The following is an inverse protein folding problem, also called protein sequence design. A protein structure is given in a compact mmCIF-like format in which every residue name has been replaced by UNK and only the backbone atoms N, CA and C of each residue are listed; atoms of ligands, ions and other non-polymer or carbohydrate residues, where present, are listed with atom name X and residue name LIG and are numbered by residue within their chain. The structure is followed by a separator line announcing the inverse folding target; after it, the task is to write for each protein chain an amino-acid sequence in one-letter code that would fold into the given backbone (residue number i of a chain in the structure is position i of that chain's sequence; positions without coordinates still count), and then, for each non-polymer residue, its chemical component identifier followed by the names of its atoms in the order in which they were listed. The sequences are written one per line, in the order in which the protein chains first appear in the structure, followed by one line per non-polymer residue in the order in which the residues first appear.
data_IF_521568340400
#
_entry.id   IF_521568340400
#
_cell.length_a   1.000
_cell.length_b   1.000
_cell.length_c   1.000
_cell.angle_alpha   90.00
_cell.angle_beta   90.00
_cell.angle_gamma   90.00
#
_symmetry.space_group_name_H-M   'P 1'
#
loop_
_entity.id
_entity.type
_entity.pdbx_description
1 polymer ?
#
# COMPACT_ATOMS: atom_id res chain seq x y z
N UNK A 1 21.87 60.82 12.20
CA UNK A 1 22.03 59.64 13.32
C UNK A 1 21.24 58.75 13.46
N UNK A 2 19.40 59.12 13.68
CA UNK A 2 18.59 57.91 13.40
C UNK A 2 18.42 56.63 12.35
N UNK A 3 19.02 57.20 11.28
CA UNK A 3 18.74 56.70 10.26
C UNK A 3 20.06 55.82 10.26
N UNK A 4 21.41 55.74 10.59
CA UNK A 4 22.47 55.61 11.03
C UNK A 4 22.08 54.10 11.58
N UNK A 5 21.72 54.76 12.68
CA UNK A 5 21.19 53.43 13.72
C UNK A 5 20.00 52.41 13.39
N UNK A 6 18.91 52.62 12.58
CA UNK A 6 18.52 51.95 11.38
C UNK A 6 18.94 51.16 10.78
N UNK A 7 19.70 51.50 10.19
CA UNK A 7 20.41 50.55 8.95
C UNK A 7 21.65 49.82 9.90
N UNK A 8 22.31 49.97 10.93
CA UNK A 8 22.83 49.12 11.61
C UNK A 8 22.32 47.95 12.39
N UNK A 9 20.61 48.35 13.00
CA UNK A 9 20.08 47.22 13.36
C UNK A 9 19.65 45.85 12.48
N UNK A 10 19.32 46.41 10.86
CA UNK A 10 19.02 45.61 9.83
C UNK A 10 20.09 45.03 9.34
N UNK A 11 21.30 45.06 9.62
CA UNK A 11 22.93 44.25 9.57
C UNK A 11 23.27 43.44 10.60
N UNK A 12 22.53 43.50 12.01
CA UNK A 12 22.56 42.62 12.63
C UNK A 12 21.56 41.85 12.83
N UNK A 13 20.58 41.57 11.94
CA UNK A 13 19.54 40.72 11.48
C UNK A 13 20.16 39.59 10.50
N UNK A 14 20.45 40.12 9.74
CA UNK A 14 21.07 39.18 8.50
C UNK A 14 21.80 38.26 9.02
N UNK A 15 21.48 37.12 9.58
CA UNK A 15 22.48 36.38 10.53
C UNK A 15 22.40 35.05 8.87
N UNK A 16 23.81 34.99 8.27
CA UNK A 16 23.62 33.99 7.63
C UNK A 16 23.88 32.21 8.52
N UNK A 17 22.62 31.73 7.40
CA UNK A 17 22.45 30.49 8.25
C UNK A 17 23.21 29.51 7.28
N UNK A 18 24.60 29.70 7.75
CA UNK A 18 25.42 28.21 7.48
C UNK A 18 24.67 27.01 6.90
N UNK A 19 24.83 26.74 5.78
CA UNK A 19 23.83 25.34 5.72
C UNK A 19 25.12 24.23 6.17
N UNK A 20 24.27 23.66 7.65
CA UNK A 20 25.58 22.60 8.00
C UNK A 20 25.44 21.28 6.67
N UNK A 21 26.42 20.77 6.41
CA UNK A 21 26.32 19.59 5.78
C UNK A 21 27.07 18.62 6.32
N UNK A 22 26.59 17.79 7.12
CA UNK A 22 26.84 16.60 7.95
C UNK A 22 28.13 15.83 7.34
N UNK A 23 29.45 15.50 8.13
CA UNK A 23 30.19 14.43 7.38
C UNK A 23 29.51 13.21 7.35
N UNK A 24 28.80 12.54 6.38
CA UNK A 24 28.91 11.53 6.44
C UNK A 24 29.67 10.22 6.14
N UNK A 25 30.02 9.54 6.68
CA UNK A 25 30.76 8.40 6.60
C UNK A 25 30.08 7.59 5.52
N UNK A 26 30.11 8.07 3.95
CA UNK A 26 29.66 7.03 3.11
C UNK A 26 30.04 5.31 2.99
N UNK A 27 29.91 4.64 4.22
CA UNK A 27 30.43 3.08 4.13
C UNK A 27 29.44 2.81 2.86
N UNK A 28 29.95 2.09 1.85
CA UNK A 28 29.31 1.19 0.81
C UNK A 28 28.22 0.51 1.79
N UNK A 29 26.86 0.85 2.08
CA UNK A 29 25.95 0.56 2.48
C UNK A 29 24.90 0.05 1.11
N UNK A 30 25.34 -1.39 1.41
CA UNK A 30 24.36 -2.26 0.23
C UNK A 30 24.24 -3.67 1.01
N UNK A 31 23.40 -3.35 2.43
CA UNK A 31 23.16 -4.29 3.02
C UNK A 31 22.20 -5.08 3.02
N UNK A 32 22.14 -6.45 3.00
CA UNK A 32 20.77 -7.67 2.46
C UNK A 32 19.68 -7.00 3.79
N UNK A 33 18.58 -6.45 2.91
CA UNK A 33 16.97 -6.56 3.82
C UNK A 33 16.01 -7.62 3.66
N UNK A 34 15.82 -8.33 4.43
CA UNK A 34 14.64 -9.72 4.30
C UNK A 34 13.45 -9.13 5.07
N UNK A 35 12.58 -9.16 4.06
CA UNK A 35 11.02 -8.69 3.98
C UNK A 35 10.36 -10.23 4.33
N UNK A 36 9.46 -10.53 5.25
CA UNK A 36 9.20 -12.30 4.88
C UNK A 36 8.71 -13.26 6.33
N UNK A 37 8.32 -14.34 6.32
CA UNK A 37 7.93 -14.73 7.14
C UNK A 37 7.89 -16.43 6.74
N UNK A 38 8.23 -17.03 7.84
CA UNK A 38 7.84 -18.65 7.39
C UNK A 38 6.43 -18.71 7.80
N UNK A 39 5.51 -19.17 6.81
CA UNK A 39 4.71 -19.41 6.57
C UNK A 39 3.77 -21.08 7.07
N UNK A 40 3.15 -21.39 8.28
CA UNK A 40 2.99 -23.15 8.83
C UNK A 40 1.11 -22.87 8.29
N UNK A 41 0.60 -22.22 8.05
CA UNK A 41 -0.65 -22.48 8.33
C UNK A 41 -1.22 -23.09 7.25
N UNK A 42 -0.45 -23.73 5.84
CA UNK A 42 -0.32 -24.68 5.07
C UNK A 42 -0.35 -24.00 3.51
N UNK A 43 0.15 -22.37 3.62
CA UNK A 43 0.18 -21.66 2.52
C UNK A 43 1.68 -21.53 1.77
N UNK A 44 1.97 -20.73 1.19
CA UNK A 44 2.92 -20.29 0.71
C UNK A 44 3.90 -19.20 1.87
N UNK A 45 5.11 -19.58 1.98
CA UNK A 45 5.75 -18.29 2.56
C UNK A 45 6.22 -17.60 1.46
N UNK A 46 6.31 -16.00 1.71
CA UNK A 46 7.06 -15.05 0.73
C UNK A 46 7.82 -14.37 1.09
N UNK A 47 9.39 -14.05 0.78
CA UNK A 47 10.01 -13.21 1.29
C UNK A 47 10.36 -12.06 0.18
N UNK A 48 10.49 -10.88 0.55
CA UNK A 48 11.14 -9.58 -0.22
C UNK A 48 12.17 -9.54 0.16
N UNK A 49 13.60 -9.56 -1.04
CA UNK A 49 14.72 -9.40 -0.95
C UNK A 49 15.11 -7.68 -1.35
N UNK A 50 15.60 -6.97 -0.34
CA UNK A 50 16.37 -5.92 -1.27
C UNK A 50 17.67 -5.28 -0.58
N UNK A 51 17.99 -4.64 -1.21
CA UNK A 51 19.76 -4.08 -0.75
C UNK A 51 19.07 -2.22 -0.40
N UNK A 52 20.31 -1.95 0.73
CA UNK A 52 20.09 -0.75 1.28
C UNK A 52 20.49 -0.55 -0.09
N UNK A 53 20.56 1.39 -0.23
CA UNK A 53 21.20 2.66 -0.78
C UNK A 53 21.55 3.15 -0.11
N UNK A 54 22.58 4.19 -0.98
CA UNK A 54 23.24 5.43 -0.15
C UNK A 54 21.84 6.28 0.15
N UNK A 55 22.50 7.44 1.11
CA UNK A 55 21.24 8.73 1.53
C UNK A 55 21.07 9.38 0.29
N UNK A 56 22.46 9.29 -0.63
CA UNK A 56 22.28 10.65 -1.69
C UNK A 56 21.60 9.62 -2.93
N UNK A 57 21.70 8.10 -3.33
CA UNK A 57 21.32 7.81 -4.42
C UNK A 57 19.15 8.13 -4.58
N UNK A 58 19.07 8.48 -5.61
CA UNK A 58 17.69 8.76 -6.01
C UNK A 58 17.21 6.94 -5.54
N UNK A 59 16.08 7.42 -4.67
CA UNK A 59 15.00 6.53 -3.70
C UNK A 59 14.59 5.42 -4.50
N UNK A 60 15.41 4.54 -4.94
CA UNK A 60 14.50 3.35 -5.88
C UNK A 60 14.97 1.97 -5.11
N UNK A 61 14.08 1.05 -5.21
CA UNK A 61 14.11 0.29 -4.48
C UNK A 61 15.17 -0.57 -5.20
N UNK A 62 16.52 -1.10 -5.00
CA UNK A 62 17.23 -2.01 -5.17
C UNK A 62 16.60 -3.73 -4.43
N UNK A 63 16.49 -4.38 -5.59
CA UNK A 63 15.96 -6.22 -5.77
C UNK A 63 17.54 -6.88 -5.26
N UNK A 64 17.54 -7.34 -4.73
CA UNK A 64 18.23 -8.79 -5.07
C UNK A 64 17.61 -10.09 -5.99
N UNK A 65 18.25 -10.29 -6.69
CA UNK A 65 17.32 -10.89 -7.76
C UNK A 65 18.84 -12.16 -7.69
N UNK A 66 18.18 -13.32 -8.57
CA UNK A 66 19.29 -14.69 -8.58
C UNK A 66 19.60 -15.01 -7.36
N UNK A 67 19.12 -15.04 -6.41
CA UNK A 67 19.44 -15.35 -4.86
C UNK A 67 18.93 -16.80 -4.70
N UNK A 68 19.46 -17.94 -4.24
CA UNK A 68 19.28 -19.19 -3.86
C UNK A 68 18.56 -19.09 -2.22
N UNK A 69 17.26 -19.04 -2.47
CA UNK A 69 16.49 -19.13 -0.76
C UNK A 69 16.25 -20.28 -0.94
N UNK A 70 16.20 -20.94 0.55
CA UNK A 70 15.55 -21.86 0.89
C UNK A 70 15.10 -21.60 3.00
N UNK A 71 14.28 -22.96 2.92
CA UNK A 71 13.42 -22.95 4.29
C UNK A 71 14.61 -24.08 4.80
N UNK A 72 14.80 -24.35 6.01
CA UNK A 72 15.66 -25.79 6.31
C UNK A 72 15.66 -25.73 7.65
N UNK A 73 14.61 -27.30 8.08
CA UNK A 73 14.39 -27.43 9.22
C UNK A 73 15.69 -28.29 9.76
N UNK A 74 15.34 -28.00 11.17
CA UNK A 74 16.21 -28.45 12.52
C UNK A 74 16.69 -30.21 11.96
N UNK A 75 16.12 -31.14 11.78
CA UNK A 75 15.85 -32.25 10.98
C UNK A 75 16.43 -32.83 9.64
N UNK A 76 16.82 -31.71 9.22
CA UNK A 76 17.37 -30.95 7.47
C UNK A 76 16.79 -31.51 6.34
N UNK A 77 15.80 -31.20 7.33
CA UNK A 77 14.30 -31.30 5.51
C UNK A 77 14.80 -29.95 4.74
N UNK A 78 14.33 -29.63 3.44
CA UNK A 78 14.85 -28.48 2.90
C UNK A 78 13.71 -28.01 1.76
N UNK A 79 13.20 -27.17 1.93
CA UNK A 79 11.88 -26.21 1.55
C UNK A 79 12.73 -25.08 0.54
N UNK A 80 12.67 -25.26 -0.78
CA UNK A 80 13.30 -24.68 -1.87
C UNK A 80 12.09 -23.42 -2.09
N UNK A 81 12.70 -22.30 -2.38
CA UNK A 81 11.98 -20.55 -2.62
C UNK A 81 12.45 -20.88 -4.11
N UNK A 82 11.42 -20.13 -5.19
CA UNK A 82 11.51 -19.78 -6.53
C UNK A 82 11.19 -18.28 -6.80
N UNK A 83 12.02 -17.69 -7.43
CA UNK A 83 12.03 -16.00 -7.53
C UNK A 83 10.77 -15.88 -8.42
N UNK A 84 9.29 -14.99 -7.78
CA UNK A 84 8.34 -15.44 -9.08
C UNK A 84 7.95 -13.83 -9.35
N UNK A 85 8.99 -12.87 -8.93
CA UNK A 85 8.84 -11.70 -9.20
C UNK A 85 10.71 -10.85 -8.86
N UNK A 86 11.27 -9.95 -9.42
CA UNK A 86 12.42 -9.53 -9.00
C UNK A 86 12.59 -8.87 -8.00
N UNK A 87 13.43 -10.34 -7.00
CA UNK A 87 13.65 -10.01 -5.58
C UNK A 87 12.61 -10.69 -4.67
N UNK A 88 11.76 -11.07 -5.32
CA UNK A 88 10.30 -12.02 -4.79
C UNK A 88 10.63 -13.17 -4.68
N UNK A 89 10.45 -14.31 -3.91
CA UNK A 89 10.54 -15.39 -3.55
C UNK A 89 9.83 -16.18 -2.94
N UNK A 90 9.32 -17.01 -3.19
CA UNK A 90 7.83 -17.75 -2.68
C UNK A 90 8.08 -19.33 -2.79
N UNK A 91 7.44 -19.49 -1.72
CA UNK A 91 7.83 -21.47 -1.72
C UNK A 91 6.76 -22.01 -2.31
N UNK A 92 6.34 -22.95 -2.09
CA UNK A 92 5.30 -24.43 -2.37
C UNK A 92 4.12 -23.98 -1.26
N UNK A 93 3.33 -24.24 -1.07
CA UNK A 93 2.65 -24.68 0.03
C UNK A 93 3.23 -25.40 1.12
N UNK A 94 3.35 -24.99 2.11
CA UNK A 94 4.20 -25.68 3.11
C UNK A 94 3.05 -26.38 4.45
N UNK A 95 2.90 -27.42 4.92
CA UNK A 95 2.50 -28.35 5.78
C UNK A 95 3.98 -28.27 6.67
N UNK A 96 4.06 -27.71 8.16
CA UNK A 96 5.62 -27.86 8.50
C UNK A 96 5.05 -28.78 9.96
N UNK A 97 5.62 -29.33 10.40
CA UNK A 97 5.69 -30.14 11.43
C UNK A 97 5.93 -29.22 12.74
N UNK A 98 5.12 -29.07 14.28
CA UNK A 98 4.98 -28.55 15.10
C UNK A 98 5.81 -28.54 15.76
N UNK A 99 6.66 -29.52 15.97
CA UNK A 99 7.20 -29.80 17.02
C UNK A 99 9.06 -29.60 16.18
N UNK A 100 9.53 -28.98 15.02
CA UNK A 100 10.31 -29.28 14.60
C UNK A 100 10.87 -27.21 14.85
N UNK A 101 11.54 -27.04 14.23
CA UNK A 101 12.59 -25.92 14.06
C UNK A 101 12.77 -26.10 12.89
N UNK A 102 12.40 -24.19 12.14
CA UNK A 102 12.66 -23.70 11.04
C UNK A 102 13.62 -22.64 10.68
N UNK A 103 14.37 -22.43 9.53
CA UNK A 103 15.12 -21.24 9.55
C UNK A 103 15.05 -20.54 8.17
N UNK A 104 14.97 -19.04 7.52
CA UNK A 104 15.61 -19.23 6.61
C UNK A 104 17.05 -18.91 5.83
N UNK A 105 17.35 -19.77 4.85
CA UNK A 105 18.96 -19.41 4.19
C UNK A 105 18.82 -18.87 2.89
N UNK A 106 19.69 -18.43 2.90
CA UNK A 106 20.05 -17.27 1.54
C UNK A 106 21.32 -17.47 0.89
N UNK A 107 21.23 -17.38 0.10
CA UNK A 107 22.63 -17.30 -1.01
C UNK A 107 22.75 -16.35 -1.46
N UNK A 108 23.55 -15.54 -1.69
CA UNK A 108 23.20 -14.16 -2.74
C UNK A 108 24.71 -13.72 -2.65
N UNK A 109 25.05 -12.83 -3.66
CA UNK A 109 26.46 -12.28 -3.90
C UNK A 109 27.54 -13.22 -3.72
N UNK A 110 27.20 -14.14 -3.60
CA UNK A 110 28.64 -15.30 -2.69
C UNK A 110 28.86 -15.48 -1.46
N UNK A 111 27.53 -14.68 -0.88
CA UNK A 111 27.27 -14.19 0.44
C UNK A 111 26.39 -15.94 1.14
N UNK A 112 26.79 -16.38 2.69
CA UNK A 112 25.56 -16.92 2.63
C UNK A 112 24.91 -16.28 4.18
N UNK A 113 23.82 -15.97 4.13
CA UNK A 113 23.30 -15.85 5.28
C UNK A 113 21.98 -16.74 5.89
N UNK A 114 21.88 -16.55 7.37
CA UNK A 114 21.12 -17.67 8.01
C UNK A 114 20.21 -16.72 8.73
N UNK A 115 19.07 -17.09 8.97
CA UNK A 115 18.15 -16.70 10.58
C UNK A 115 18.38 -17.85 11.20
N UNK A 116 17.94 -16.62 12.59
CA UNK A 116 17.97 -18.08 13.98
C UNK A 116 16.80 -19.45 13.31
N UNK A 117 16.80 -19.95 14.26
CA UNK A 117 16.04 -21.65 14.36
C UNK A 117 14.49 -20.70 15.21
N UNK A 118 13.69 -20.64 14.29
CA UNK A 118 12.63 -20.64 15.23
C UNK A 118 11.40 -21.94 15.79
N UNK A 119 10.70 -21.34 16.33
CA UNK A 119 9.32 -22.86 16.43
C UNK A 119 8.70 -22.10 16.23
N UNK A 120 7.63 -22.90 15.73
CA UNK A 120 6.52 -22.42 15.07
C UNK A 120 5.38 -21.79 15.77
N UNK A 121 4.88 -20.91 15.60
CA UNK A 121 3.59 -19.68 16.70
C UNK A 121 2.71 -20.35 15.89
N UNK A 122 1.28 -20.58 16.89
CA UNK A 122 -0.01 -20.90 16.76
C UNK A 122 -0.62 -19.35 16.89
N UNK A 123 -1.26 -18.86 15.80
CA UNK A 123 -1.78 -17.53 15.94
C UNK A 123 -2.73 -17.77 15.90
N UNK A 124 -3.88 -17.15 17.00
CA UNK A 124 -5.28 -17.33 16.96
C UNK A 124 -6.18 -16.47 16.03
N UNK A 125 -7.98 -16.93 16.46
CA UNK A 125 -8.33 -16.12 14.88
C UNK A 125 -8.55 -14.73 15.21
N UNK A 126 -8.46 -14.17 14.26
CA UNK A 126 -9.20 -12.56 14.33
C UNK A 126 -11.25 -12.58 14.72
N UNK A 127 -11.60 -12.21 15.97
CA UNK A 127 -12.64 -12.49 16.32
C UNK A 127 -13.56 -11.45 15.53
N UNK A 128 -13.24 -10.49 15.20
CA UNK A 128 -13.69 -9.76 14.19
C UNK A 128 -12.78 -8.32 13.44
N UNK A 129 -12.89 -7.35 12.59
CA UNK A 129 -12.37 -6.22 12.47
C UNK A 129 -14.11 -5.48 12.00
N UNK A 130 -13.96 -4.60 12.81
CA UNK A 130 -15.17 -3.89 13.04
C UNK A 130 -14.44 -2.18 12.62
N UNK A 131 -15.64 -1.59 12.91
CA UNK A 131 -15.84 0.13 12.47
C UNK A 131 -16.38 1.00 13.39
N UNK A 132 -15.81 2.05 13.24
CA UNK A 132 -16.84 3.33 13.87
C UNK A 132 -16.74 4.61 13.35
N UNK A 133 -17.47 5.40 13.55
CA UNK A 133 -17.14 6.66 13.15
C UNK A 133 -17.28 7.64 13.54
N UNK A 134 -15.60 8.50 13.64
CA UNK A 134 -15.36 9.66 14.27
C UNK A 134 -15.83 11.17 13.72
N UNK A 135 -14.86 11.57 14.39
CA UNK A 135 -15.11 13.02 13.96
C UNK A 135 -14.50 13.45 13.14
N UNK A 136 -12.96 12.97 12.33
CA UNK A 136 -12.01 12.94 11.33
C UNK A 136 -12.46 11.65 10.27
N UNK A 137 -13.42 10.83 10.22
CA UNK A 137 -13.69 9.75 9.42
C UNK A 137 -14.10 8.17 9.74
N UNK A 138 -13.79 7.49 9.50
CA UNK A 138 -13.71 6.37 9.55
C UNK A 138 -12.84 5.67 10.87
N UNK A 139 -13.07 5.14 11.24
CA UNK A 139 -12.19 4.23 12.48
C UNK A 139 -12.06 2.64 12.07
N UNK A 140 -10.89 2.22 11.78
CA UNK A 140 -11.19 0.45 11.84
C UNK A 140 -10.58 0.08 13.01
N UNK A 141 -11.11 -1.39 13.81
CA UNK A 141 -10.42 -1.76 14.42
C UNK A 141 -10.59 -3.11 14.23
N UNK A 142 -9.41 -3.85 14.56
CA UNK A 142 -9.13 -5.68 15.00
C UNK A 142 -9.35 -6.10 16.40
N UNK A 143 -10.21 -7.10 16.58
CA UNK A 143 -10.06 -7.47 17.85
C UNK A 143 -10.20 -9.27 17.86
N UNK A 144 -9.37 -9.63 18.66
CA UNK A 144 -8.45 -10.85 18.89
C UNK A 144 -8.24 -11.38 20.02
N UNK A 145 -8.25 -12.62 20.46
CA UNK A 145 -8.20 -12.88 21.99
C UNK A 145 -7.36 -14.96 21.65
N UNK A 146 -6.37 -14.97 22.71
CA UNK A 146 -5.92 -16.14 22.91
C UNK A 146 -6.41 -16.68 24.07
N UNK A 147 -7.64 -17.94 24.27
CA UNK A 147 -8.26 -18.73 25.77
C UNK A 147 -6.90 -19.22 26.12
N UNK A 148 -5.83 -19.82 25.15
CA UNK A 148 -4.77 -20.66 25.45
C UNK A 148 -3.44 -20.02 26.21
N UNK A 149 -3.51 -18.56 25.82
CA UNK A 149 -2.64 -17.93 26.19
C UNK A 149 -0.97 -17.94 25.55
N UNK A 150 -1.23 -18.82 24.53
CA UNK A 150 0.09 -19.14 23.87
C UNK A 150 1.01 -18.08 22.95
N UNK A 151 0.41 -16.67 22.91
CA UNK A 151 0.99 -15.39 22.10
C UNK A 151 0.47 -13.92 23.15
N UNK A 152 0.98 -13.12 22.85
CA UNK A 152 1.51 -11.93 23.80
C UNK A 152 1.62 -11.21 23.18
N UNK A 153 2.05 -11.31 21.38
CA UNK A 153 2.45 -9.94 20.63
C UNK A 153 1.85 -10.59 19.44
N UNK A 154 1.16 -9.63 18.47
CA UNK A 154 0.69 -9.31 17.28
C UNK A 154 1.42 -9.02 16.29
N UNK A 155 1.02 -8.74 15.27
CA UNK A 155 0.83 -8.29 14.15
C UNK A 155 -0.24 -8.28 12.94
N UNK A 156 -0.22 -6.87 12.30
CA UNK A 156 -1.45 -7.13 11.51
C UNK A 156 -0.65 -6.92 9.90
N UNK A 157 -1.50 -6.87 9.40
CA UNK A 157 -0.92 -6.54 7.92
C UNK A 157 -2.58 -6.51 7.25
N UNK A 158 -2.58 -5.48 5.85
CA UNK A 158 -4.34 -4.98 5.35
C UNK A 158 -3.75 -4.74 3.92
N UNK A 159 -4.80 -5.30 3.09
CA UNK A 159 -4.91 -5.03 1.86
C UNK A 159 -6.32 -4.58 1.34
N UNK A 160 -6.48 -3.33 1.12
CA UNK A 160 -7.77 -2.27 0.58
C UNK A 160 -7.92 -2.39 -0.32
N UNK A 161 -8.95 -2.57 -0.40
CA UNK A 161 -10.16 -2.36 -2.13
C UNK A 161 -11.00 -1.83 -2.30
N UNK A 162 -11.21 -0.99 -3.08
CA UNK A 162 -12.59 0.11 -3.08
C UNK A 162 -12.76 -0.04 -4.68
N UNK A 163 -14.21 0.08 -4.67
CA UNK A 163 -15.19 0.66 -6.03
C UNK A 163 -15.42 1.90 -5.60
N UNK A 164 -15.11 2.53 -6.79
CA UNK A 164 -15.24 3.73 -7.39
C UNK A 164 -15.88 3.52 -8.94
N UNK A 165 -16.58 5.19 -9.28
CA UNK A 165 -17.41 4.87 -9.98
C UNK A 165 -16.71 6.56 -10.44
N UNK A 166 -16.93 6.64 -12.19
CA UNK A 166 -16.79 8.42 -12.94
C UNK A 166 -17.66 8.80 -12.35
N UNK A 167 -17.36 10.56 -12.17
CA UNK A 167 -18.69 11.24 -12.11
C UNK A 167 -19.62 11.31 -13.53
N UNK A 168 -18.98 10.63 -14.93
CA UNK A 168 -19.98 11.30 -15.57
C UNK A 168 -19.80 9.71 -16.20
N UNK A 169 -21.37 9.32 -16.83
CA UNK A 169 -21.23 7.87 -17.94
C UNK A 169 -20.53 8.36 -19.25
N UNK A 170 -19.99 7.93 -19.99
CA UNK A 170 -19.98 8.28 -21.28
C UNK A 170 -20.86 7.39 -22.68
N UNK A 171 -21.53 8.20 -23.25
CA UNK A 171 -22.26 6.97 -24.53
C UNK A 171 -21.09 7.58 -25.67
N UNK A 172 -20.63 8.46 -25.64
CA UNK A 172 -19.74 9.22 -27.10
C UNK A 172 -18.28 8.69 -26.81
N UNK A 173 -17.66 8.74 -28.03
CA UNK A 173 -16.15 8.88 -27.82
C UNK A 173 -15.71 9.66 -29.76
N UNK A 174 -14.69 9.75 -29.67
CA UNK A 174 -13.76 11.04 -30.78
C UNK A 174 -14.21 9.71 -31.80
N UNK A 175 -14.15 10.49 -33.37
CA UNK A 175 -14.16 9.82 -34.29
C UNK A 175 -12.94 10.18 -35.06
N UNK A 176 -12.24 9.25 -35.65
CA UNK A 176 -10.73 9.77 -36.13
C UNK A 176 -10.81 9.39 -37.72
N UNK A 177 -9.66 10.20 -38.37
CA UNK A 177 -9.32 10.06 -39.81
C UNK A 177 -8.62 8.82 -39.62
N UNK A 178 -7.88 8.73 -41.00
CA UNK A 178 -6.70 7.50 -41.06
C UNK A 178 -5.53 8.80 -41.13
N UNK A 179 -5.22 9.53 -40.74
CA UNK A 179 -4.52 11.01 -40.04
C UNK A 179 -4.38 11.08 -38.32
N UNK A 180 -5.37 10.58 -37.70
CA UNK A 180 -5.73 10.38 -36.66
C UNK A 180 -6.29 11.72 -35.92
N UNK A 181 -6.58 12.40 -37.41
CA UNK A 181 -7.16 14.04 -36.46
C UNK A 181 -8.13 13.54 -36.09
N UNK A 182 -9.35 14.05 -35.20
CA UNK A 182 -10.30 14.18 -34.71
C UNK A 182 -11.11 14.33 -36.04
N UNK A 183 -12.47 13.92 -36.49
CA UNK A 183 -13.53 14.19 -37.12
C UNK A 183 -14.79 14.18 -36.84
N UNK A 184 -14.93 13.96 -35.75
CA UNK A 184 -16.48 14.59 -35.00
C UNK A 184 -16.25 13.59 -33.62
N UNK A 185 -17.92 13.29 -33.28
CA UNK A 185 -18.23 12.30 -32.37
C UNK A 185 -19.43 11.20 -32.52
N UNK A 186 -18.95 10.08 -32.04
CA UNK A 186 -20.05 8.82 -32.34
C UNK A 186 -20.61 8.31 -31.40
N UNK A 187 -21.33 7.08 -31.22
CA UNK A 187 -21.17 6.17 -30.48
C UNK A 187 -20.62 5.08 -30.09
N UNK A 188 -19.95 4.91 -28.57
CA UNK A 188 -19.44 4.08 -28.23
C UNK A 188 -19.74 2.41 -28.84
N UNK A 189 -21.02 2.33 -28.16
CA UNK A 189 -22.09 1.29 -28.11
C UNK A 189 -23.14 1.13 -29.23
N UNK A 190 -23.09 0.18 -30.37
CA UNK A 190 -24.12 0.31 -30.99
C UNK A 190 -25.52 0.37 -30.85
N UNK A 191 -25.55 0.23 -28.98
CA UNK A 191 -27.24 0.31 -28.51
C UNK A 191 -27.37 1.67 -27.93
N UNK A 192 -26.09 2.77 -28.37
CA UNK A 192 -26.38 4.18 -28.00
C UNK A 192 -25.99 4.06 -26.34
N UNK A 193 -26.07 3.18 -25.50
CA UNK A 193 -26.01 2.88 -23.98
C UNK A 193 -24.77 3.76 -23.24
N UNK A 194 -24.77 4.20 -22.07
CA UNK A 194 -23.05 4.36 -21.77
C UNK A 194 -22.57 3.02 -21.27
N UNK A 195 -21.62 3.68 -22.16
CA UNK A 195 -20.55 2.37 -21.64
C UNK A 195 -19.82 1.84 -20.56
N UNK A 196 -20.31 1.06 -19.21
CA UNK A 196 -19.89 0.57 -18.14
C UNK A 196 -18.35 0.65 -18.07
N UNK A 197 -18.11 0.02 -18.67
CA UNK A 197 -16.52 -0.46 -18.35
C UNK A 197 -15.81 0.38 -18.40
N UNK A 198 -15.78 1.96 -18.43
CA UNK A 198 -15.12 3.08 -18.10
C UNK A 198 -15.47 3.90 -17.04
N UNK A 199 -16.71 3.39 -16.53
CA UNK A 199 -17.82 3.79 -15.54
C UNK A 199 -17.16 3.19 -14.15
N UNK A 200 -17.31 1.78 -14.16
CA UNK A 200 -17.33 0.95 -12.69
C UNK A 200 -15.78 0.71 -12.54
N UNK A 201 -15.00 0.97 -11.46
CA UNK A 201 -13.23 0.49 -11.65
C UNK A 201 -13.59 0.03 -9.77
N UNK A 202 -12.53 -0.48 -9.83
CA UNK A 202 -11.57 -1.16 -8.67
C UNK A 202 -10.11 -0.37 -8.30
N UNK A 203 -9.69 -0.15 -7.13
CA UNK A 203 -8.60 0.09 -6.92
C UNK A 203 -8.02 -0.63 -5.83
N UNK A 204 -7.14 -1.18 -5.83
CA UNK A 204 -6.24 -1.96 -4.61
C UNK A 204 -5.38 -1.24 -4.01
N UNK A 205 -4.50 -1.33 -2.63
CA UNK A 205 -4.05 -0.69 -2.26
C UNK A 205 -3.18 -1.60 -0.47
N UNK A 206 -1.83 -1.81 -0.70
CA UNK A 206 -0.93 -2.91 0.76
C UNK A 206 -0.41 -1.72 0.91
N UNK A 207 -0.64 -1.25 2.22
CA UNK A 207 0.22 -0.25 3.12
C UNK A 207 1.07 -1.01 3.62
N UNK A 208 2.27 0.02 4.04
CA UNK A 208 4.03 -1.02 4.37
C UNK A 208 3.63 -0.72 5.79
N UNK A 209 2.58 0.40 6.40
CA UNK A 209 2.60 0.39 7.86
C UNK A 209 3.25 -0.25 9.00
N UNK A 210 3.69 -0.34 9.85
CA UNK A 210 3.95 -1.35 10.90
C UNK A 210 2.75 -1.50 11.85
N UNK A 211 1.78 -1.96 12.12
CA UNK A 211 0.61 -2.53 12.67
C UNK A 211 1.17 -3.59 13.56
N UNK A 212 1.44 -3.32 14.99
CA UNK A 212 1.90 -4.18 15.82
C UNK A 212 1.04 -3.99 17.53
N UNK A 213 0.62 -5.03 18.42
CA UNK A 213 -0.01 -5.06 19.96
C UNK A 213 0.31 -6.02 20.35
N UNK A 214 -0.12 -5.18 21.78
CA UNK A 214 0.37 -6.59 22.57
C UNK A 214 0.08 -6.61 23.74
N UNK A 215 -0.61 -7.74 24.41
CA UNK A 215 -1.36 -8.24 25.54
C UNK A 215 -0.84 -8.53 26.85
N UNK A 216 0.92 -8.48 26.83
CA UNK A 216 1.68 -8.59 27.67
C UNK A 216 1.38 -7.92 29.10
N UNK A 217 0.63 -6.58 28.94
CA UNK A 217 -0.20 -5.78 30.01
C UNK A 217 -1.02 -6.06 30.39
N UNK A 218 -2.00 -6.87 29.70
CA UNK A 218 -2.93 -7.60 30.12
C UNK A 218 -3.85 -8.63 31.03
N UNK A 219 -4.13 -8.84 31.76
CA UNK A 219 -4.40 -10.20 32.99
C UNK A 219 -4.76 -11.86 31.88
N UNK A 220 -5.40 -11.26 30.69
CA UNK A 220 -6.03 -11.99 29.90
C UNK A 220 -5.39 -11.71 28.44
N UNK A 221 -5.35 -12.46 27.46
CA UNK A 221 -4.85 -12.06 26.42
C UNK A 221 -6.12 -11.64 25.10
N UNK A 222 -6.32 -10.29 25.36
CA UNK A 222 -7.48 -9.78 24.88
C UNK A 222 -6.70 -8.68 23.88
N UNK A 223 -6.69 -8.09 22.75
CA UNK A 223 -6.41 -6.81 22.20
C UNK A 223 -7.99 -6.77 21.06
N UNK A 224 -8.13 -5.33 21.32
CA UNK A 224 -8.87 -4.34 20.67
C UNK A 224 -7.91 -2.74 20.06
N UNK A 225 -7.38 -3.03 19.45
CA UNK A 225 -6.47 -2.55 17.79
C UNK A 225 -6.96 -1.31 16.90
N UNK A 226 -6.80 -0.45 17.37
CA UNK A 226 -6.69 0.83 15.74
C UNK A 226 -5.91 0.24 14.63
N UNK A 227 -6.10 -0.23 13.56
CA UNK A 227 -6.03 -0.70 12.36
C UNK A 227 -5.65 0.51 11.05
N UNK A 228 -6.80 0.46 10.99
CA UNK A 228 -6.83 1.81 9.66
C UNK A 228 -7.93 3.22 10.05
N UNK A 229 -7.50 4.42 9.57
CA UNK A 229 -8.37 5.54 9.62
C UNK A 229 -8.35 6.20 8.30
N UNK A 230 -9.71 5.70 7.92
CA UNK A 230 -10.38 6.47 6.73
C UNK A 230 -10.75 7.96 6.97
N UNK A 231 -9.97 8.93 6.24
CA UNK A 231 -10.96 10.24 6.03
C UNK A 231 -11.95 10.34 5.91
N UNK A 232 -12.50 11.33 6.56
CA UNK A 232 -14.09 11.82 5.87
C UNK A 232 -14.05 12.15 4.61
N UNK A 233 -15.06 11.61 3.62
CA UNK A 233 -15.37 12.38 2.23
C UNK A 233 -14.38 11.11 1.55
N UNK A 234 -13.59 10.38 2.21
CA UNK A 234 -12.50 9.22 1.65
C UNK A 234 -13.53 8.19 0.47
N UNK A 235 -12.90 8.69 -0.99
CA UNK A 235 -13.22 7.94 -1.95
C UNK A 235 -13.47 6.68 -1.65
N UNK A 236 -12.22 6.30 -1.29
CA UNK A 236 -12.12 4.69 -0.91
C UNK A 236 -13.64 4.15 -0.09
N UNK A 237 -14.46 4.81 0.11
CA UNK A 237 -15.44 4.24 0.62
C UNK A 237 -16.90 5.39 -0.23
N UNK A 238 -16.73 5.23 -1.51
CA UNK A 238 -17.75 6.13 -2.30
C UNK A 238 -18.73 5.17 -3.02
N UNK A 239 -18.48 3.95 -2.83
CA UNK A 239 -19.25 2.66 -3.23
C UNK A 239 -19.33 1.80 -2.30
N UNK A 240 -18.30 0.77 -2.93
CA UNK A 240 -18.23 -0.50 -1.71
C UNK A 240 -17.08 -0.89 -1.34
N UNK A 241 -15.88 -0.79 0.37
CA UNK A 241 -14.68 -0.73 0.34
C UNK A 241 -14.71 -2.37 1.10
N UNK A 242 -13.42 -2.77 0.71
CA UNK A 242 -13.42 -3.92 1.41
C UNK A 242 -11.88 -3.76 2.09
N UNK A 243 -11.48 -4.16 3.28
CA UNK A 243 -10.39 -4.69 3.67
C UNK A 243 -10.37 -6.01 3.89
N UNK A 244 -9.00 -6.53 4.07
CA UNK A 244 -8.59 -8.24 4.28
C UNK A 244 -6.99 -7.77 5.41
N UNK A 245 -7.99 -8.44 6.42
CA UNK A 245 -6.61 -8.08 7.51
C UNK A 245 -6.20 -9.12 7.84
N UNK A 246 -4.56 -9.87 7.74
CA UNK A 246 -3.45 -10.46 7.79
C UNK A 246 -3.31 -10.78 9.32
N UNK A 247 -3.21 -11.50 10.02
CA UNK A 247 -2.62 -11.36 11.32
C UNK A 247 -1.92 -12.68 11.57
N UNK A 248 -0.85 -12.26 12.53
CA UNK A 248 0.34 -13.41 12.73
C UNK A 248 0.62 -13.06 14.57
N UNK A 249 0.83 -14.31 14.99
CA UNK A 249 1.74 -14.03 16.06
C UNK A 249 3.12 -14.26 16.06
N UNK A 250 3.57 -13.18 17.02
CA UNK A 250 5.15 -12.74 17.50
C UNK A 250 5.86 -13.27 18.86
N UNK A 251 7.47 -13.91 17.89
CA UNK A 251 7.59 -13.43 19.70
C UNK A 251 8.19 -12.48 20.01
N UNK A 252 8.90 -12.05 21.32
CA UNK A 252 8.90 -10.82 21.71
C UNK A 252 9.72 -10.69 21.17
N UNK A 253 11.26 -10.97 20.75
CA UNK A 253 12.10 -10.49 19.97
C UNK A 253 11.32 -9.90 18.83
N UNK A 254 11.11 -10.40 17.95
CA UNK A 254 9.97 -10.27 16.62
C UNK A 254 9.42 -8.61 17.16
N UNK A 255 8.76 -8.74 18.07
CA UNK A 255 7.84 -7.82 18.67
C UNK A 255 8.81 -6.13 18.22
N UNK A 256 10.11 -6.67 19.46
CA UNK A 256 10.60 -5.67 19.60
C UNK A 256 11.63 -5.27 18.38
N UNK A 257 11.96 -6.18 17.32
CA UNK A 257 12.34 -5.42 16.15
C UNK A 257 11.15 -4.55 15.07
N UNK A 258 10.40 -5.34 15.22
CA UNK A 258 8.71 -4.48 14.54
C UNK A 258 8.59 -2.97 15.67
N UNK A 259 9.02 -2.79 16.52
CA UNK A 259 8.46 -1.73 17.49
C UNK A 259 9.62 -0.90 17.20
N UNK A 260 10.76 -0.70 17.18
CA UNK A 260 12.27 -0.55 16.96
C UNK A 260 12.20 0.10 15.18
N UNK A 261 11.75 -1.01 14.43
CA UNK A 261 11.44 -0.61 13.01
C UNK A 261 10.40 1.17 12.91
N UNK A 262 9.75 0.94 13.53
CA UNK A 262 8.40 1.58 13.47
C UNK A 262 9.25 2.51 13.69
N UNK A 263 9.16 2.76 15.27
CA UNK A 263 10.21 3.64 16.04
C UNK A 263 11.25 4.96 14.59
N UNK A 264 11.78 3.80 14.14
CA UNK A 264 12.83 4.27 13.15
C UNK A 264 12.44 4.90 11.91
N UNK A 265 11.04 4.64 11.56
CA UNK A 265 10.69 4.50 10.27
C UNK A 265 9.13 6.00 10.06
N UNK A 266 8.87 5.26 11.31
CA UNK A 266 7.41 6.21 11.42
C UNK A 266 7.19 7.54 12.23
N UNK A 267 8.38 7.56 13.40
CA UNK A 267 8.38 8.88 13.70
C UNK A 267 8.81 10.07 12.88
N UNK A 268 8.27 11.17 12.91
CA UNK A 268 8.31 12.25 11.92
C UNK A 268 9.25 13.59 11.72
N UNK A 269 10.69 12.66 12.55
CA UNK A 269 11.70 13.43 13.15
C UNK A 269 11.32 15.20 13.56
N UNK A 270 12.09 14.87 14.71
CA UNK A 270 12.31 16.31 15.47
C UNK A 270 14.01 16.46 15.56
N UNK A 271 14.19 17.44 15.97
CA UNK A 271 15.95 17.38 16.38
C UNK A 271 16.02 17.04 17.67
N UNK A 272 15.10 16.89 18.33
CA UNK A 272 15.46 15.83 19.31
C UNK A 272 14.54 14.41 19.96
N UNK A 273 14.56 13.99 18.87
CA UNK A 273 14.03 12.08 18.60
C UNK A 273 15.51 11.27 18.82
N UNK A 274 15.31 10.50 19.28
CA UNK A 274 16.11 9.29 20.05
C UNK A 274 16.55 9.32 18.70
N UNK A 275 18.18 8.76 18.30
CA UNK A 275 19.00 8.40 16.94
C UNK A 275 18.85 6.71 16.70
N UNK A 276 18.01 6.59 15.58
CA UNK A 276 17.58 5.42 15.36
C UNK A 276 18.73 4.60 15.58
N UNK A 277 18.78 3.26 16.42
CA UNK A 277 19.19 2.42 16.98
C UNK A 277 19.34 1.01 15.85
N UNK A 278 20.76 1.19 15.69
CA UNK A 278 21.04 -0.51 14.07
C UNK A 278 19.91 -1.61 14.96
N UNK A 279 18.81 -1.61 13.98
CA UNK A 279 18.20 -2.74 13.54
C UNK A 279 18.67 -4.02 12.89
N UNK A 280 19.19 -5.08 13.30
CA UNK A 280 19.71 -6.08 12.50
C UNK A 280 18.92 -7.17 13.09
N UNK A 281 17.75 -7.19 13.83
CA UNK A 281 17.20 -8.25 13.74
C UNK A 281 17.69 -10.09 14.24
N UNK A 282 17.01 -11.35 13.22
CA UNK A 282 17.74 -12.60 13.67
C UNK A 282 18.08 -12.87 12.36
N UNK A 283 19.05 -12.13 11.64
CA UNK A 283 19.46 -12.94 10.26
C UNK A 283 21.04 -12.20 10.65
N UNK A 284 21.98 -13.69 9.95
CA UNK A 284 23.82 -13.23 10.16
C UNK A 284 24.23 -13.75 8.54
N UNK A 285 25.08 -12.51 8.50
CA UNK A 285 25.85 -13.18 7.21
C UNK A 285 27.31 -13.93 7.93
N UNK A 286 26.92 -15.58 7.55
CA UNK A 286 27.56 -16.41 8.20
C UNK A 286 29.74 -16.40 7.40
N UNK A 287 29.15 -15.94 6.22
CA UNK A 287 30.30 -15.92 5.38
C UNK A 287 31.39 -14.78 5.50
N UNK A 288 30.74 -13.63 6.19
CA UNK A 288 31.02 -12.21 6.78
C UNK A 288 30.41 -11.80 8.26
N UNK A 289 30.83 -12.14 9.15
CA UNK A 289 30.37 -12.06 10.46
C UNK A 289 29.73 -9.93 10.81
N UNK A 290 31.25 -9.85 10.54
CA UNK A 290 30.49 -8.29 10.87
C UNK A 290 29.62 -7.35 9.50
N UNK A 291 29.32 -8.02 8.72
CA UNK A 291 28.10 -7.83 7.70
C UNK A 291 26.89 -7.44 8.21
N UNK A 292 26.65 -6.44 8.25
CA UNK A 292 24.70 -6.36 8.61
C UNK A 292 23.85 -6.99 8.14
N UNK A 293 23.16 -7.15 8.54
CA UNK A 293 21.26 -7.53 7.57
C UNK A 293 20.49 -7.02 8.59
N UNK A 294 19.40 -7.01 7.88
CA UNK A 294 18.07 -6.43 8.64
C UNK A 294 17.14 -7.30 8.02
N UNK A 295 16.27 -7.58 8.71
CA UNK A 295 15.41 -8.26 8.99
C UNK A 295 15.27 -9.29 9.96
N UNK A 296 14.06 -9.50 10.36
CA UNK A 296 13.09 -10.62 11.48
C UNK A 296 12.67 -11.72 10.92
N UNK A 297 13.26 -13.17 10.89
CA UNK A 297 12.15 -14.39 10.30
C UNK A 297 11.53 -14.69 11.40
N UNK A 298 10.31 -15.10 11.21
CA UNK A 298 9.36 -15.54 12.35
C UNK A 298 8.56 -16.86 11.66
N UNK A 299 8.09 -18.04 12.30
CA UNK A 299 7.70 -19.37 11.86
C UNK A 299 6.21 -19.01 12.39
N UNK A 300 5.31 -18.64 11.68
CA UNK A 300 4.01 -18.46 12.44
C UNK A 300 2.80 -19.04 11.13
N UNK A 301 1.72 -19.15 11.72
CA UNK A 301 0.64 -19.33 10.94
C UNK A 301 -0.06 -17.95 10.17
N UNK A 302 -1.05 -17.74 9.56
CA UNK A 302 -1.34 -16.57 8.63
C UNK A 302 -2.77 -16.66 9.60
N UNK A 303 -3.63 -15.92 9.93
CA UNK A 303 -5.17 -15.62 9.92
C UNK A 303 -5.36 -14.30 9.47
N UNK A 304 -6.80 -14.97 8.22
CA UNK A 304 -7.24 -13.65 7.89
C UNK A 304 -8.78 -13.77 8.18
N UNK A 305 -9.19 -12.22 7.93
CA UNK A 305 -10.84 -11.71 7.67
C UNK A 305 -11.03 -10.44 6.76
N UNK A 306 -12.01 -10.84 5.87
CA UNK A 306 -12.31 -9.78 5.62
C UNK A 306 -13.61 -8.99 6.02
N UNK A 307 -13.96 -7.57 5.96
CA UNK A 307 -14.39 -6.92 5.90
C UNK A 307 -14.96 -6.10 4.83
N UNK A 308 -16.40 -5.53 4.70
CA UNK A 308 -16.52 -5.08 3.62
C UNK A 308 -17.87 -3.42 4.37
N UNK A 309 -17.84 -2.60 3.76
CA UNK A 309 -18.41 -1.35 4.18
C UNK A 309 -18.74 -0.87 3.10
N UNK A 310 -20.28 -0.51 3.04
CA UNK A 310 -20.81 0.45 1.85
C UNK A 310 -21.24 2.08 2.59
N UNK A 311 -21.20 2.63 1.11
CA UNK A 311 -21.65 3.66 1.94
C UNK A 311 -22.70 3.96 2.00
N UNK A 312 -23.76 3.39 1.59
CA UNK A 312 -25.20 3.35 2.43
C UNK A 312 -25.23 2.73 3.53
N UNK A 313 -24.20 2.29 4.78
CA UNK A 313 -24.30 1.99 5.86
C UNK A 313 -23.59 3.22 6.57
N UNK A 314 -23.03 4.49 5.84
CA UNK A 314 -22.52 5.35 6.12
C UNK A 314 -23.55 7.00 6.35
N UNK A 315 -23.66 8.04 7.34
CA UNK A 315 -24.30 9.10 7.19
C UNK A 315 -24.43 9.72 5.72
N UNK A 316 -25.40 10.13 5.87
CA UNK A 316 -25.89 10.96 4.46
C UNK A 316 -25.12 12.22 4.18
N UNK A 317 -24.21 12.85 4.57
CA UNK A 317 -22.88 13.72 4.57
C UNK A 317 -21.72 12.82 4.25
N UNK A 318 -21.41 12.28 4.41
CA UNK A 318 -20.18 10.88 3.75
C UNK A 318 -20.73 11.19 2.52
N UNK A 319 -19.76 12.55 2.23
CA UNK A 319 -20.27 12.19 0.51
C UNK A 319 -18.75 13.01 -0.26
N UNK A 320 -18.05 11.69 -0.48
CA UNK A 320 -17.12 12.37 -1.57
C UNK A 320 -17.85 12.98 -3.12
N UNK A 321 -16.82 13.54 -3.29
CA UNK A 321 -17.36 15.00 -4.78
C UNK A 321 -15.89 14.51 -4.94
N UNK A 322 -15.71 14.16 -6.53
CA UNK A 322 -14.68 14.67 -7.62
C UNK A 322 -14.94 15.93 -7.81
N UNK A 323 -14.23 16.75 -7.85
CA UNK A 323 -14.07 18.54 -8.68
C UNK A 323 -13.54 18.15 -10.10
N UNK A 324 -15.36 17.54 -10.26
CA UNK A 324 -14.95 17.45 -12.28
C UNK A 324 -16.62 18.45 -12.88
N UNK A 325 -15.78 19.14 -13.43
CA UNK A 325 -16.65 20.22 -14.12
C UNK A 325 -17.01 19.95 -15.80
N UNK A 326 -18.29 19.76 -15.97
CA UNK A 326 -19.27 19.15 -16.86
C UNK A 326 -19.40 20.81 -18.20
N UNK A 327 -18.53 20.61 -19.52
CA UNK A 327 -18.25 21.04 -20.46
C UNK A 327 -19.70 20.94 -21.27
N UNK A 328 -20.49 22.18 -21.49
CA UNK A 328 -21.30 21.65 -23.01
C UNK A 328 -20.81 23.06 -24.38
N UNK A 329 -20.99 21.90 -25.33
CA UNK A 329 -20.79 22.75 -26.18
C UNK A 329 -21.92 22.50 -27.47
N UNK A 330 -21.65 23.80 -28.14
CA UNK A 330 -22.70 23.76 -29.26
C UNK A 330 -22.11 25.19 -30.59
N UNK A 331 -22.76 25.21 -31.54
CA UNK A 331 -23.42 23.67 -31.98
C UNK A 331 -22.58 22.71 -32.29
N UNK A 332 -23.25 21.33 -32.36
CA UNK A 332 -22.42 20.32 -33.04
C UNK A 332 -21.53 20.09 -33.74
N UNK A 333 -20.33 20.37 -34.48
CA UNK A 333 -19.50 20.74 -35.45
C UNK A 333 -18.26 20.74 -35.29
N UNK A 334 -17.34 20.29 -36.35
CA UNK A 334 -16.13 19.96 -36.32
C UNK A 334 -15.45 20.62 -35.33
N UNK A 335 -15.04 22.07 -35.80
CA UNK A 335 -14.76 23.20 -35.01
C UNK A 335 -14.88 23.32 -33.36
N UNK A 336 -15.68 23.27 -32.75
CA UNK A 336 -15.98 23.34 -31.63
C UNK A 336 -15.67 21.82 -30.75
N UNK A 337 -16.02 20.61 -31.37
CA UNK A 337 -15.75 19.61 -31.05
C UNK A 337 -13.91 19.54 -31.07
N UNK A 338 -13.32 20.15 -31.95
CA UNK A 338 -11.44 19.84 -31.75
C UNK A 338 -11.28 21.09 -30.76
N UNK A 339 -11.55 22.07 -30.40
CA UNK A 339 -11.39 22.88 -29.24
C UNK A 339 -12.00 21.98 -27.81
N UNK A 340 -12.01 20.97 -27.79
CA UNK A 340 -12.31 19.99 -26.77
C UNK A 340 -11.43 18.94 -26.44
N UNK A 341 -10.36 18.64 -27.50
CA UNK A 341 -8.98 17.77 -27.77
C UNK A 341 -8.31 17.12 -26.59
N UNK A 342 -8.65 18.05 -25.41
CA UNK A 342 -8.15 17.88 -23.78
C UNK A 342 -8.98 17.03 -23.07
N UNK A 343 -10.41 17.29 -23.69
CA UNK A 343 -11.69 16.20 -22.54
C UNK A 343 -12.13 15.24 -23.42
N UNK A 344 -12.69 14.36 -22.78
CA UNK A 344 -13.70 13.32 -23.57
C UNK A 344 -15.04 13.50 -23.60
N UNK A 345 -15.80 13.23 -24.80
CA UNK A 345 -16.76 13.30 -24.84
C UNK A 345 -17.95 12.50 -23.86
N UNK A 346 -19.33 13.03 -23.17
CA UNK A 346 -19.82 12.14 -22.19
C UNK A 346 -21.10 11.92 -23.19
N UNK A 347 -22.05 12.27 -23.19
CA UNK A 347 -23.67 12.51 -23.79
C UNK A 347 -23.95 13.29 -24.56
N UNK A 348 -24.73 13.15 -25.49
CA UNK A 348 -25.20 14.43 -26.05
C UNK A 348 -26.65 14.59 -25.28
N UNK A 349 -26.29 15.98 -24.90
CA UNK A 349 -27.15 17.00 -23.90
C UNK A 349 -28.49 17.58 -24.71
N UNK A 350 -28.42 17.80 -25.91
CA UNK A 350 -29.80 17.84 -26.19
C UNK A 350 -30.30 17.82 -28.00
N UNK A 351 -31.31 17.91 -28.22
CA UNK A 351 -31.34 17.09 -29.82
C UNK A 351 -32.13 18.28 -30.36
N UNK A 352 -32.12 18.20 -31.97
CA UNK A 352 -32.85 19.06 -32.62
C UNK A 352 -34.25 18.18 -32.88
N UNK A 353 -35.30 18.80 -33.49
CA UNK A 353 -36.40 17.91 -33.62
C UNK A 353 -36.40 17.13 -35.12
N UNK A 354 -35.08 16.86 -35.64
CA UNK A 354 -34.80 16.04 -36.46
C UNK A 354 -34.02 14.51 -35.60
N UNK A 355 -34.03 14.71 -34.51
CA UNK A 355 -33.01 13.97 -34.24
C UNK A 355 -31.81 14.16 -33.85
N UNK A 356 -31.28 14.96 -34.95
CA UNK A 356 -30.04 15.23 -34.54
C UNK A 356 -29.37 15.84 -33.51
N UNK A 357 -28.25 15.18 -33.00
CA UNK A 357 -27.42 15.76 -31.71
C UNK A 357 -27.09 17.22 -32.09
N UNK A 358 -27.48 18.34 -31.05
CA UNK A 358 -27.33 19.57 -30.90
C UNK A 358 -26.31 20.57 -30.20
N UNK A 359 -25.86 19.32 -29.16
CA UNK A 359 -25.40 20.10 -27.82
C UNK A 359 -24.68 18.95 -27.30
N UNK A 360 -23.33 18.73 -26.73
CA UNK A 360 -22.82 17.84 -26.58
C UNK A 360 -22.18 17.97 -25.44
N UNK A 361 -22.00 17.46 -25.01
CA UNK A 361 -21.08 17.04 -23.36
C UNK A 361 -19.82 16.14 -23.07
N UNK A 362 -18.79 17.21 -22.46
CA UNK A 362 -17.83 16.75 -22.56
C UNK A 362 -16.95 16.97 -21.02
N UNK A 363 -15.96 16.38 -20.77
CA UNK A 363 -15.36 16.82 -19.21
C UNK A 363 -14.32 16.03 -19.11
N UNK A 364 -13.24 15.90 -18.01
CA UNK A 364 -11.95 15.78 -17.96
C UNK A 364 -11.88 14.55 -18.26
N UNK A 365 -10.74 13.57 -18.60
CA UNK A 365 -10.48 12.17 -19.15
C UNK A 365 -10.88 11.64 -17.72
N UNK A 366 -10.13 12.21 -16.61
CA UNK A 366 -9.97 11.23 -15.04
C UNK A 366 -11.44 10.98 -14.18
N UNK A 367 -12.70 11.95 -14.96
CA UNK A 367 -14.12 12.21 -14.71
C UNK A 367 -14.84 11.07 -15.57
N UNK A 368 -14.59 10.67 -16.75
CA UNK A 368 -15.56 10.19 -17.51
C UNK A 368 -14.57 8.42 -17.75
N UNK A 369 -13.43 8.44 -17.61
CA UNK A 369 -12.56 7.04 -17.85
C UNK A 369 -12.48 6.66 -16.30
N UNK A 370 -12.90 5.90 -15.46
CA UNK A 370 -12.15 5.46 -14.40
C UNK A 370 -10.82 4.30 -14.60
N UNK A 371 -10.39 3.96 -16.02
CA UNK A 371 -9.57 3.29 -15.50
C UNK A 371 -8.07 3.96 -15.61
N UNK A 372 -7.93 5.57 -15.86
CA UNK A 372 -7.30 6.26 -15.58
C UNK A 372 -6.74 6.08 -14.10
N UNK A 373 -7.42 5.82 -13.14
CA UNK A 373 -7.11 5.89 -11.75
C UNK A 373 -7.44 4.41 -11.26
N UNK A 374 -7.99 3.40 -11.96
CA UNK A 374 -7.60 2.12 -11.39
C UNK A 374 -7.95 0.86 -12.59
N UNK A 375 -8.68 -0.32 -12.05
CA UNK A 375 -9.00 -1.02 -13.11
C UNK A 375 -10.72 -1.25 -13.46
N UNK A 376 -11.08 -1.31 -14.66
CA UNK A 376 -12.39 -2.27 -14.76
C UNK A 376 -12.33 -3.57 -14.38
N UNK A 377 -11.10 -4.64 -13.94
CA UNK A 377 -11.46 -5.89 -13.61
C UNK A 377 -12.02 -6.22 -12.32
N UNK A 378 -13.21 -6.56 -12.02
CA UNK A 378 -13.46 -6.70 -10.78
C UNK A 378 -13.06 -7.95 -10.28
N UNK A 379 -12.26 -7.38 -8.70
CA UNK A 379 -11.71 -8.26 -8.01
C UNK A 379 -12.89 -9.61 -7.90
N UNK A 380 -11.65 -11.17 -7.34
CA UNK A 380 -12.44 -12.56 -7.49
C UNK A 380 -13.41 -12.49 -6.10
N UNK A 381 -12.64 -12.06 -5.01
CA UNK A 381 -13.79 -11.96 -3.90
C UNK A 381 -14.51 -11.03 -3.64
N UNK A 382 -14.79 -9.94 -4.56
CA UNK A 382 -15.82 -8.86 -4.78
C UNK A 382 -17.40 -9.24 -4.98
N UNK A 383 -18.40 -9.14 -3.75
CA UNK A 383 -19.48 -9.64 -3.83
C UNK A 383 -20.66 -9.06 -5.24
#
# INVERSE_FOLDING_TARGET
MRIIIGILAVILLAGCKEKYTPKLNNATTAYLVVEGFINSSGGASTFVLTRTTRLTDPGKIVYERGAMVKITSELGKVYPLTETSPGTYTSAALTLDKNDRYRLSIQAGGKEYLSDYSKMRNTPAIDSVSWQLENNGLQLYVNTHDPKDSTRYYQWKHEQTWEFHSSYTTSLKYSYDNQNNITGVTYRLPSRSADMSVYRCWQSEKLQSISIGSSEKLSKDVIHAPLIQIPKNSWKVSVLYSVLVKQYALSREAYKFFEEMKRNTEQLGSIFDAQPSANTGNLRCVTKPDEVVIGFVEVSEEKEKRLFISAAQLPADWAYVQPCEAIQVKPNNIDTIRSMAGYLPTDPVDYAPSGAIVTLGFGTPSCIDCTLRGTNVKPSFWP
#
